data_IF_591218833741
#
_entry.id   IF_591218833741
#
_cell.length_a   1.000
_cell.length_b   1.000
_cell.length_c   1.000
_cell.angle_alpha   90.00
_cell.angle_beta   90.00
_cell.angle_gamma   90.00
#
_symmetry.space_group_name_H-M   'P 1'
#
loop_
_entity.id
_entity.type
_entity.pdbx_description
1 polymer ?
#
# COMPACT_ATOMS: atom_id res chain seq x y z
N UNK A 1 4.03 7.68 9.14
CA UNK A 1 4.55 7.44 7.50
C UNK A 1 3.43 7.47 6.56
N UNK A 2 3.26 8.42 5.45
CA UNK A 2 2.22 8.40 4.51
C UNK A 2 2.53 7.74 3.41
N UNK A 3 1.67 6.52 2.65
CA UNK A 3 2.31 6.09 1.90
C UNK A 3 1.33 6.04 0.61
N UNK A 4 1.86 5.92 -0.81
CA UNK A 4 -0.04 6.18 -1.65
C UNK A 4 1.36 4.48 -2.80
N UNK A 5 0.45 3.82 -2.52
CA UNK A 5 0.82 2.58 -3.94
C UNK A 5 0.58 2.87 -4.79
N UNK A 6 1.48 2.86 -6.03
CA UNK A 6 1.42 2.94 -7.08
C UNK A 6 2.15 1.64 -8.25
N UNK A 7 1.14 0.83 -8.72
CA UNK A 7 1.87 -0.56 -9.25
C UNK A 7 0.29 -0.75 -10.22
N UNK A 8 1.08 -1.05 -11.26
CA UNK A 8 -0.16 -1.41 -12.15
C UNK A 8 -0.97 -3.00 -12.44
N UNK A 9 -0.21 -3.83 -11.39
CA UNK A 9 -0.56 -5.29 -11.06
C UNK A 9 -1.72 -5.29 -9.52
N UNK A 10 -2.32 -5.35 -9.41
CA UNK A 10 -3.57 -5.77 -8.74
C UNK A 10 -2.73 -6.79 -7.96
N UNK A 11 -2.12 -7.57 -8.25
CA UNK A 11 -1.37 -8.80 -7.03
C UNK A 11 -0.41 -7.99 -5.96
N UNK A 12 0.59 -7.07 -6.78
CA UNK A 12 1.44 -6.46 -5.76
C UNK A 12 0.79 -5.42 -4.98
N UNK A 13 -0.14 -4.92 -5.52
CA UNK A 13 -0.90 -4.07 -5.07
C UNK A 13 -1.35 -4.49 -3.19
N UNK A 14 -1.55 -5.53 -3.36
CA UNK A 14 -2.54 -6.23 -2.63
C UNK A 14 -1.75 -6.72 -1.34
N UNK A 15 -0.21 -7.31 -2.11
CA UNK A 15 0.77 -7.66 -0.90
C UNK A 15 1.48 -6.39 -0.09
N UNK A 16 1.36 -5.03 -0.81
CA UNK A 16 2.31 -3.88 -0.37
C UNK A 16 0.86 -3.37 0.76
N UNK A 17 0.54 -3.56 0.18
CA UNK A 17 -1.07 -2.84 1.54
C UNK A 17 -1.45 -4.08 2.69
N UNK A 18 -0.89 -5.33 2.76
CA UNK A 18 -0.93 -5.84 3.60
C UNK A 18 0.56 -5.64 4.48
N UNK A 19 1.65 -5.54 4.08
CA UNK A 19 2.94 -4.99 4.65
C UNK A 19 2.67 -3.95 5.64
N UNK A 20 1.89 -3.07 4.44
CA UNK A 20 1.81 -1.67 5.02
C UNK A 20 1.33 -1.86 6.36
N UNK A 21 0.26 -2.67 6.11
CA UNK A 21 -0.77 -2.34 7.31
C UNK A 21 -0.15 -3.44 8.66
N UNK A 22 0.90 -4.42 8.69
CA UNK A 22 1.82 -4.72 9.74
C UNK A 22 2.54 -4.06 10.54
N UNK A 23 2.39 -2.36 9.66
CA UNK A 23 3.34 -1.30 10.63
C UNK A 23 2.74 -0.53 10.81
N UNK A 24 2.58 -0.35 12.43
CA UNK A 24 1.78 0.39 13.45
C UNK A 24 1.95 1.94 13.15
N UNK A 25 3.31 2.40 12.18
CA UNK A 25 3.12 3.95 12.27
C UNK A 25 3.03 4.53 10.87
N UNK A 26 2.57 3.58 9.94
CA UNK A 26 2.36 3.81 8.80
C UNK A 26 0.82 3.46 7.92
N UNK A 27 0.46 4.67 7.12
CA UNK A 27 -1.10 4.47 6.57
C UNK A 27 -1.15 4.45 4.91
N UNK A 28 -1.91 3.94 4.23
CA UNK A 28 -2.14 3.99 2.85
C UNK A 28 -2.89 4.99 2.57
N UNK A 29 -2.28 5.92 2.33
CA UNK A 29 -3.11 7.26 1.69
C UNK A 29 -3.92 7.25 0.19
N UNK A 30 -3.85 6.49 -0.48
CA UNK A 30 -4.62 6.13 -2.05
C UNK A 30 -3.86 5.15 -2.34
N UNK A 31 -4.30 4.33 -3.63
CA UNK A 31 -3.81 3.72 -4.31
C UNK A 31 -3.70 4.34 -5.58
N UNK A 32 -3.21 4.26 -6.82
CA UNK A 32 -2.88 4.58 -7.98
C UNK A 32 -3.88 3.71 -9.15
N UNK A 33 -4.83 3.96 -10.07
CA UNK A 33 -5.90 2.93 -10.79
C UNK A 33 -5.03 2.33 -11.80
#
# INVERSE_FOLDING_TARGET
MRVLIADDHPVVRKGLREIVASEHDMIVVGEAK
#
